data_IF_556843388461
#
_entry.id   IF_556843388461
#
_cell.length_a   1.000
_cell.length_b   1.000
_cell.length_c   1.000
_cell.angle_alpha   90.00
_cell.angle_beta   90.00
_cell.angle_gamma   90.00
#
_symmetry.space_group_name_H-M   'P 1'
#
loop_
_entity.id
_entity.type
_entity.pdbx_description
1 polymer ?
#
# COMPACT_ATOMS: atom_id res chain seq x y z
N UNK A 1 -20.05 -7.79 -6.77
CA UNK A 1 -21.02 -6.43 -5.83
C UNK A 1 -19.89 -5.37 -6.00
N UNK A 2 -20.72 -4.35 -6.88
CA UNK A 2 -20.32 -3.16 -7.29
C UNK A 2 -19.57 -2.02 -5.55
N UNK A 3 -18.62 -1.93 -5.91
CA UNK A 3 -18.05 -0.40 -4.77
C UNK A 3 -19.09 0.42 -4.71
N UNK A 4 -19.48 0.75 -3.61
CA UNK A 4 -20.42 2.21 -4.17
C UNK A 4 -19.34 2.87 -4.32
N UNK A 5 -19.31 3.37 -5.14
CA UNK A 5 -18.53 4.67 -5.74
C UNK A 5 -18.63 6.02 -4.60
N UNK A 6 -17.72 6.59 -3.55
CA UNK A 6 -18.40 7.14 -2.71
C UNK A 6 -19.06 8.95 -3.40
N UNK A 7 -19.64 9.56 -2.75
CA UNK A 7 -20.53 10.54 -3.20
C UNK A 7 -19.21 11.53 -3.43
N UNK A 8 -18.17 11.91 -2.61
CA UNK A 8 -16.62 12.03 -2.84
C UNK A 8 -16.20 11.72 -4.17
N UNK A 9 -15.71 11.07 -4.71
CA UNK A 9 -15.34 10.29 -6.10
C UNK A 9 -16.35 10.51 -7.31
N UNK A 10 -17.90 10.57 -7.17
CA UNK A 10 -18.10 11.04 -8.06
C UNK A 10 -18.34 12.88 -8.44
N UNK A 11 -18.15 13.12 -7.06
CA UNK A 11 -18.06 14.91 -7.53
C UNK A 11 -16.81 15.32 -7.62
N UNK A 12 -15.67 14.39 -7.98
CA UNK A 12 -14.32 15.00 -8.33
C UNK A 12 -14.33 14.38 -9.46
N UNK A 13 -14.77 13.51 -10.03
CA UNK A 13 -15.37 13.15 -11.54
C UNK A 13 -15.82 14.13 -12.10
N UNK A 14 -16.83 14.37 -11.85
CA UNK A 14 -17.73 15.57 -12.64
C UNK A 14 -16.88 16.64 -12.58
N UNK A 15 -16.27 17.08 -11.77
CA UNK A 15 -15.48 18.34 -11.94
C UNK A 15 -14.03 18.42 -12.73
N UNK A 16 -13.13 17.22 -12.52
CA UNK A 16 -12.24 16.98 -13.86
C UNK A 16 -13.04 16.70 -15.40
N UNK A 17 -14.11 16.76 -15.39
CA UNK A 17 -14.63 16.72 -16.79
C UNK A 17 -15.17 18.21 -16.87
N UNK A 18 -15.53 18.86 -16.23
CA UNK A 18 -16.01 20.11 -16.26
C UNK A 18 -15.24 21.37 -16.08
N UNK A 19 -14.25 20.90 -15.25
CA UNK A 19 -13.19 22.11 -15.21
C UNK A 19 -12.74 22.18 -16.29
N UNK A 20 -12.60 21.40 -17.19
CA UNK A 20 -11.60 21.23 -18.49
C UNK A 20 -12.76 22.11 -19.59
N UNK A 21 -12.54 22.95 -20.52
CA UNK A 21 -13.02 23.38 -21.82
C UNK A 21 -13.42 22.59 -22.48
N UNK A 22 -12.07 21.80 -23.15
CA UNK A 22 -12.06 20.44 -23.80
C UNK A 22 -12.42 19.45 -23.92
N UNK A 23 -12.55 18.92 -22.39
CA UNK A 23 -13.25 17.61 -21.72
C UNK A 23 -14.89 18.28 -21.70
N UNK A 24 -15.12 19.09 -21.30
CA UNK A 24 -16.22 19.83 -21.28
C UNK A 24 -17.35 19.18 -23.04
N UNK A 25 -16.78 20.35 -24.12
CA UNK A 25 -16.68 20.03 -25.16
C UNK A 25 -16.70 18.61 -25.71
N UNK A 26 -16.16 17.68 -25.54
CA UNK A 26 -15.79 15.95 -25.71
C UNK A 26 -17.23 15.80 -24.79
N UNK A 27 -17.58 15.70 -23.94
CA UNK A 27 -18.35 15.31 -22.74
C UNK A 27 -19.91 15.72 -23.56
N UNK A 28 -20.43 17.27 -24.06
CA UNK A 28 -21.45 17.59 -24.26
C UNK A 28 -21.87 16.61 -25.90
N UNK A 29 -20.60 16.46 -26.92
CA UNK A 29 -20.70 15.49 -28.21
C UNK A 29 -21.22 14.03 -27.80
N UNK A 30 -20.49 13.76 -26.64
CA UNK A 30 -20.34 11.77 -27.00
C UNK A 30 -21.00 11.14 -25.56
N UNK A 31 -21.03 12.29 -24.53
CA UNK A 31 -21.48 11.84 -23.02
C UNK A 31 -20.34 11.10 -22.32
N UNK A 32 -20.94 10.28 -21.61
CA UNK A 32 -20.24 9.58 -20.40
C UNK A 32 -19.59 8.26 -21.47
N UNK A 33 -20.47 7.71 -22.54
CA UNK A 33 -19.04 6.59 -23.09
C UNK A 33 -18.12 7.06 -23.72
N UNK A 34 -17.74 8.88 -23.85
CA UNK A 34 -16.04 8.89 -24.49
C UNK A 34 -15.68 8.86 -22.78
N UNK A 35 -16.18 8.28 -21.92
CA UNK A 35 -15.17 8.81 -20.43
C UNK A 35 -14.83 7.56 -20.07
N UNK A 36 -15.92 6.52 -20.20
CA UNK A 36 -15.70 5.14 -19.88
C UNK A 36 -15.18 3.87 -20.41
N UNK A 37 -13.50 3.78 -20.21
CA UNK A 37 -12.80 2.42 -21.33
C UNK A 37 -13.65 1.75 -21.55
N UNK A 38 -14.58 1.34 -21.49
CA UNK A 38 -15.34 -0.38 -21.82
C UNK A 38 -16.09 0.02 -23.19
N UNK A 39 -15.86 1.07 -24.07
CA UNK A 39 -16.06 0.91 -25.30
C UNK A 39 -15.22 0.35 -26.63
N UNK A 40 -15.13 -1.15 -26.09
CA UNK A 40 -14.53 -1.78 -26.88
C UNK A 40 -15.92 -2.46 -27.95
N UNK A 41 -16.59 -1.51 -28.70
CA UNK A 41 -17.30 -2.18 -29.63
C UNK A 41 -18.20 -1.26 -30.84
N UNK A 42 -17.98 -1.64 -31.80
CA UNK A 42 -18.61 -1.20 -33.29
C UNK A 42 -18.99 -0.07 -33.25
N UNK A 43 -18.18 0.26 -34.25
CA UNK A 43 -18.62 1.48 -34.94
C UNK A 43 -17.04 2.88 -35.09
N UNK A 44 -16.66 1.95 -36.61
CA UNK A 44 -15.22 2.88 -37.07
C UNK A 44 -14.79 4.27 -37.13
N UNK A 45 -14.62 4.81 -35.75
CA UNK A 45 -13.88 6.07 -36.47
C UNK A 45 -12.62 5.93 -36.21
N UNK A 46 -11.42 5.70 -37.37
CA UNK A 46 -10.17 5.95 -37.60
C UNK A 46 -9.91 7.51 -37.11
N UNK A 47 -9.13 7.23 -35.77
CA UNK A 47 -8.69 8.39 -35.07
C UNK A 47 -6.69 8.63 -35.21
N UNK A 48 -6.89 7.32 -36.82
CA UNK A 48 -5.37 7.05 -36.80
C UNK A 48 -4.29 8.67 -37.05
N UNK A 49 -4.55 9.90 -36.83
CA UNK A 49 -3.84 10.98 -37.27
C UNK A 49 -4.00 12.20 -36.10
N UNK A 50 -3.94 11.46 -34.95
CA UNK A 50 -3.84 12.95 -33.74
C UNK A 50 -3.34 12.10 -32.48
N UNK A 51 -2.40 12.33 -31.98
CA UNK A 51 -1.31 12.06 -30.95
C UNK A 51 -2.22 12.13 -29.44
N UNK A 52 -3.56 11.74 -29.38
CA UNK A 52 -4.34 12.76 -28.63
C UNK A 52 -4.09 11.41 -27.29
N UNK A 53 -4.21 9.98 -27.70
CA UNK A 53 -4.24 8.77 -27.37
C UNK A 53 -3.37 8.82 -25.99
N UNK A 54 -2.00 9.13 -26.56
CA UNK A 54 -1.14 8.92 -25.46
C UNK A 54 -0.98 9.75 -24.16
N UNK A 55 -1.64 11.00 -24.46
CA UNK A 55 -1.79 11.79 -23.51
C UNK A 55 -2.76 11.58 -22.31
N UNK A 56 -3.97 11.19 -23.12
CA UNK A 56 -5.37 10.60 -22.08
C UNK A 56 -4.82 9.23 -21.69
N UNK A 57 -3.89 8.79 -22.29
CA UNK A 57 -3.91 7.33 -21.41
C UNK A 57 -2.75 7.18 -20.64
N UNK A 58 -1.87 7.89 -20.60
CA UNK A 58 -1.07 8.76 -19.55
C UNK A 58 -1.28 8.92 -17.76
N UNK A 59 -2.51 10.21 -18.10
CA UNK A 59 -2.67 11.03 -17.17
C UNK A 59 -4.28 10.07 -16.60
N UNK A 60 -4.99 9.51 -17.34
CA UNK A 60 -6.21 8.41 -16.85
C UNK A 60 -5.73 7.38 -15.99
N UNK A 61 -4.49 6.89 -16.89
CA UNK A 61 -4.72 5.34 -16.42
C UNK A 61 -3.55 5.55 -14.70
N UNK A 62 -3.15 6.62 -15.13
CA UNK A 62 -2.22 6.22 -13.48
C UNK A 62 -3.37 6.96 -12.30
N UNK A 63 -4.27 7.75 -12.34
CA UNK A 63 -5.62 8.09 -11.74
C UNK A 63 -6.29 6.98 -11.80
N UNK A 64 -6.78 6.70 -12.16
CA UNK A 64 -8.37 5.91 -12.54
C UNK A 64 -7.83 4.66 -13.24
N UNK A 65 -7.10 3.84 -13.29
CA UNK A 65 -6.70 2.36 -12.97
C UNK A 65 -5.97 1.94 -12.72
N UNK A 66 -6.24 1.33 -11.47
CA UNK A 66 -4.95 1.10 -10.51
C UNK A 66 -3.42 0.52 -11.25
N UNK A 67 -3.15 1.91 -10.92
CA UNK A 67 -2.24 1.93 -11.94
C UNK A 67 -0.45 1.32 -11.79
N UNK A 68 -0.67 -0.18 -12.61
CA UNK A 68 0.78 -1.11 -12.97
C UNK A 68 1.24 0.20 -13.32
N UNK A 69 2.31 1.16 -12.37
CA UNK A 69 3.18 1.66 -12.94
C UNK A 69 4.41 0.85 -12.42
N UNK A 70 5.02 0.04 -13.75
CA UNK A 70 6.34 -0.69 -13.29
C UNK A 70 7.53 0.43 -13.36
N UNK A 71 7.19 1.59 -13.06
CA UNK A 71 8.47 2.17 -12.52
C UNK A 71 9.30 1.69 -11.21
N UNK A 72 10.83 1.84 -11.59
CA UNK A 72 11.56 1.20 -10.86
C UNK A 72 11.02 1.25 -8.81
N UNK A 73 10.62 -0.06 -8.48
CA UNK A 73 9.83 -0.42 -7.24
C UNK A 73 11.46 -0.43 -6.12
N UNK A 74 12.63 0.20 -6.84
CA UNK A 74 14.20 -0.13 -5.76
C UNK A 74 14.05 1.27 -4.91
N UNK A 75 12.82 2.05 -4.88
CA UNK A 75 12.41 3.35 -4.15
C UNK A 75 12.17 2.92 -2.93
N UNK A 76 12.63 4.39 -2.18
CA UNK A 76 11.93 4.10 -0.55
C UNK A 76 10.71 4.03 -0.54
N UNK A 77 10.24 2.97 0.07
CA UNK A 77 8.92 2.40 0.20
C UNK A 77 8.09 2.76 1.97
N UNK A 78 7.06 2.76 2.16
CA UNK A 78 6.89 3.12 3.25
C UNK A 78 6.41 1.60 4.20
N UNK A 79 6.90 1.45 5.23
CA UNK A 79 6.28 0.65 6.14
C UNK A 79 5.35 -0.29 5.91
N UNK A 80 4.96 -1.45 6.11
CA UNK A 80 3.39 -2.24 6.30
C UNK A 80 3.05 -1.46 7.74
N UNK A 81 1.39 -1.11 8.17
CA UNK A 81 0.98 -0.94 9.13
C UNK A 81 0.62 -2.46 9.81
N UNK A 82 0.57 -2.48 11.07
CA UNK A 82 0.43 -2.99 11.92
C UNK A 82 -0.70 -2.98 12.72
N UNK A 83 -1.34 -4.20 12.90
CA UNK A 83 -2.95 -3.99 13.20
C UNK A 83 -3.11 -4.38 15.12
N UNK A 84 -3.65 -4.16 15.65
CA UNK A 84 -4.08 -4.75 16.87
C UNK A 84 -5.22 -4.08 17.24
N UNK A 85 -5.75 -5.27 17.92
CA UNK A 85 -7.31 -5.09 18.90
C UNK A 85 -6.94 -5.10 20.02
N UNK A 86 -8.06 -3.55 20.32
CA UNK A 86 -8.27 -3.86 22.09
C UNK A 86 -10.18 -4.07 22.42
N UNK A 87 -9.69 -4.45 23.25
CA UNK A 87 -11.67 -4.98 23.78
C UNK A 87 -11.38 -3.82 25.05
N UNK A 88 -12.59 -3.45 24.68
CA UNK A 88 -13.32 -2.09 25.94
C UNK A 88 -14.57 -2.48 26.20
N UNK A 89 -14.83 -2.04 27.36
CA UNK A 89 -16.42 -2.20 27.81
C UNK A 89 -17.18 -0.99 27.16
N UNK A 90 -19.00 -0.98 27.34
CA UNK A 90 -19.77 -0.13 26.29
C UNK A 90 -19.03 1.23 27.23
N UNK A 91 -19.01 0.81 28.67
CA UNK A 91 -18.78 2.52 29.19
C UNK A 91 -17.78 3.54 29.03
N UNK A 92 -16.46 2.38 28.92
CA UNK A 92 -15.59 2.87 28.29
C UNK A 92 -15.53 3.36 26.79
N UNK A 93 -16.54 2.91 25.94
CA UNK A 93 -16.52 3.39 24.28
C UNK A 93 -17.30 5.05 24.05
N UNK A 94 -18.50 5.60 25.49
CA UNK A 94 -19.01 6.35 25.88
C UNK A 94 -18.18 7.25 26.08
N UNK A 95 -17.65 7.07 27.42
CA UNK A 95 -16.95 8.00 27.87
C UNK A 95 -15.35 8.23 27.21
N UNK A 96 -14.94 7.33 26.50
CA UNK A 96 -13.58 7.57 26.47
C UNK A 96 -12.70 6.47 27.47
N UNK A 97 -11.51 6.19 26.72
CA UNK A 97 -10.63 5.51 28.23
C UNK A 97 -9.31 5.71 27.55
N UNK A 98 -7.99 5.01 28.82
CA UNK A 98 -6.68 5.31 28.40
C UNK A 98 -6.63 3.85 28.47
N UNK A 99 -6.23 3.18 27.56
CA UNK A 99 -5.47 1.42 27.69
C UNK A 99 -4.15 1.95 26.97
N UNK A 100 -3.36 0.94 27.92
CA UNK A 100 -1.74 0.65 27.42
C UNK A 100 -1.69 -0.61 26.97
N UNK A 101 -1.20 -0.61 25.81
CA UNK A 101 -1.10 -1.41 24.69
C UNK A 101 0.48 -1.83 24.56
N UNK A 102 0.91 -3.52 24.67
CA UNK A 102 1.93 -4.00 24.47
C UNK A 102 2.00 -4.51 23.27
N UNK A 103 3.14 -3.82 22.24
CA UNK A 103 3.43 -4.58 20.93
C UNK A 103 4.40 -5.07 20.82
N UNK A 104 4.62 -5.49 19.92
CA UNK A 104 6.33 -6.18 19.03
C UNK A 104 6.76 -5.14 18.63
N UNK A 105 7.61 -4.10 18.38
CA UNK A 105 8.26 -2.90 17.80
C UNK A 105 9.44 -3.76 17.33
N UNK A 106 9.74 -3.18 16.02
CA UNK A 106 10.81 -3.79 15.47
C UNK A 106 12.08 -2.47 15.37
N UNK A 107 13.17 -2.18 15.98
CA UNK A 107 13.78 -1.19 16.04
C UNK A 107 15.40 -1.12 14.91
N UNK A 108 15.86 -0.20 14.63
CA UNK A 108 16.55 -0.70 13.34
C UNK A 108 18.05 -0.79 14.35
N UNK A 109 18.86 -1.81 14.02
CA UNK A 109 20.04 -2.59 14.81
C UNK A 109 21.02 -1.64 15.16
N UNK A 110 21.19 -0.99 15.83
CA UNK A 110 22.05 0.03 16.06
C UNK A 110 23.77 -0.83 15.56
N UNK A 111 24.17 -2.22 15.28
CA UNK A 111 25.09 -2.35 15.03
C UNK A 111 25.29 -2.52 13.50
N UNK A 112 24.11 -2.66 12.80
CA UNK A 112 24.56 -2.52 11.37
C UNK A 112 23.65 -1.37 10.74
N UNK A 113 23.17 -0.68 11.65
CA UNK A 113 22.59 0.39 11.09
C UNK A 113 21.34 0.01 9.78
N UNK A 114 20.68 -1.20 10.10
CA UNK A 114 19.56 -1.61 9.20
C UNK A 114 20.26 -2.37 8.27
N UNK A 115 20.92 -2.15 7.89
CA UNK A 115 21.70 -2.83 6.31
C UNK A 115 21.73 -4.63 6.86
N UNK A 116 21.77 -4.85 7.83
CA UNK A 116 21.63 -6.55 8.22
C UNK A 116 23.14 -7.15 8.33
N UNK A 117 24.17 -6.65 7.39
CA UNK A 117 25.64 -6.74 7.33
C UNK A 117 26.34 -6.70 8.48
N UNK A 118 27.52 -7.62 8.47
CA UNK A 118 28.53 -7.45 9.35
C UNK A 118 29.07 -5.98 9.43
N UNK A 119 29.49 -5.00 10.70
CA UNK A 119 30.17 -4.25 10.74
C UNK A 119 31.46 -4.03 9.73
N UNK A 120 31.77 -3.40 8.79
CA UNK A 120 32.79 -3.36 7.85
C UNK A 120 32.47 -4.02 7.04
N UNK A 121 31.40 -4.81 6.48
CA UNK A 121 30.98 -5.16 5.54
C UNK A 121 29.00 -4.68 4.66
N UNK A 122 29.14 -4.71 3.34
CA UNK A 122 28.12 -4.29 2.79
C UNK A 122 27.21 -5.42 1.90
N UNK A 123 25.88 -5.08 2.14
CA UNK A 123 25.03 -6.06 1.06
C UNK A 123 25.67 -5.81 -0.09
N UNK A 124 25.95 -6.74 -0.71
CA UNK A 124 26.45 -7.36 -1.97
C UNK A 124 24.99 -7.36 -3.46
N UNK A 125 24.48 -6.41 -4.34
CA UNK A 125 23.87 -6.88 -5.40
C UNK A 125 23.68 -8.42 -5.58
N UNK A 126 22.38 -8.90 -5.66
CA UNK A 126 21.76 -10.29 -6.19
C UNK A 126 21.97 -10.95 -7.15
N UNK A 127 23.40 -11.55 -7.06
CA UNK A 127 23.34 -11.90 -8.89
C UNK A 127 22.24 -12.74 -9.73
N UNK A 128 21.44 -13.14 -9.23
CA UNK A 128 20.03 -13.72 -9.64
C UNK A 128 18.41 -12.94 -10.02
N UNK A 129 18.35 -11.98 -9.32
CA UNK A 129 17.80 -10.97 -9.95
C UNK A 129 18.55 -9.73 -9.94
N UNK A 130 19.57 -9.44 -10.61
CA UNK A 130 20.41 -7.92 -10.59
C UNK A 130 19.59 -6.68 -9.90
N UNK A 131 19.21 -7.47 -8.80
CA UNK A 131 19.31 -5.90 -7.83
C UNK A 131 17.91 -5.87 -8.07
N UNK A 132 17.10 -6.28 -9.00
CA UNK A 132 15.08 -6.29 -9.16
C UNK A 132 14.64 -6.42 -8.00
N UNK A 133 14.95 -7.71 -7.50
CA UNK A 133 14.70 -8.20 -6.26
C UNK A 133 13.35 -9.40 -7.07
N UNK A 134 13.34 -9.24 -8.31
CA UNK A 134 12.07 -10.21 -8.54
C UNK A 134 12.85 -11.16 -10.09
N UNK A 135 12.09 -12.44 -10.39
CA UNK A 135 12.60 -13.05 -11.39
C UNK A 135 11.42 -13.57 -12.30
N UNK A 136 11.44 -13.51 -13.71
CA UNK A 136 10.56 -13.78 -14.40
C UNK A 136 10.85 -14.92 -14.99
N UNK A 137 9.81 -15.83 -14.65
CA UNK A 137 9.84 -17.17 -15.11
C UNK A 137 8.93 -17.52 -16.28
N UNK A 138 9.27 -17.66 -17.48
CA UNK A 138 8.38 -18.15 -18.72
C UNK A 138 7.80 -19.44 -19.00
N UNK A 139 6.88 -20.19 -18.61
CA UNK A 139 5.92 -21.57 -18.39
C UNK A 139 5.32 -21.59 -20.19
N UNK A 140 5.92 -22.55 -20.73
CA UNK A 140 4.94 -22.55 -21.88
C UNK A 140 3.55 -23.44 -21.36
N UNK A 141 2.68 -22.70 -21.48
CA UNK A 141 1.02 -23.26 -21.66
C UNK A 141 0.81 -23.44 -22.92
N UNK A 142 -0.80 -24.76 -23.24
CA UNK A 142 -1.21 -24.73 -24.46
C UNK A 142 -1.91 -23.74 -25.20
N UNK A 143 -2.13 -22.64 -24.41
CA UNK A 143 -2.61 -21.30 -25.19
C UNK A 143 -1.35 -20.10 -25.34
N UNK A 144 -0.02 -20.76 -25.21
CA UNK A 144 0.81 -19.79 -25.31
C UNK A 144 1.91 -19.55 -24.05
N UNK A 145 2.85 -18.62 -24.23
CA UNK A 145 3.96 -18.19 -23.28
C UNK A 145 3.71 -17.38 -22.47
N UNK A 146 3.48 -17.54 -20.59
CA UNK A 146 2.82 -17.16 -19.89
C UNK A 146 4.21 -16.68 -18.99
N UNK A 147 4.48 -15.39 -18.52
CA UNK A 147 5.35 -14.78 -18.29
C UNK A 147 4.90 -14.77 -16.69
N UNK A 148 5.36 -15.14 -16.10
CA UNK A 148 4.87 -14.78 -14.28
C UNK A 148 6.40 -14.63 -13.84
N UNK A 149 5.86 -13.27 -13.50
CA UNK A 149 7.29 -13.02 -12.25
C UNK A 149 6.57 -12.79 -10.77
N UNK A 150 7.89 -14.00 -10.03
CA UNK A 150 7.61 -14.27 -8.61
C UNK A 150 9.21 -13.43 -8.12
N UNK A 151 8.55 -13.32 -6.66
CA UNK A 151 9.79 -13.00 -5.61
C UNK A 151 11.10 -13.88 -5.67
N UNK A 152 12.49 -13.15 -6.16
CA UNK A 152 13.65 -13.92 -6.10
C UNK A 152 13.93 -14.31 -4.79
N UNK A 153 13.78 -15.86 -5.21
CA UNK A 153 14.14 -17.00 -3.89
C UNK A 153 15.51 -16.30 -3.10
N UNK A 154 16.57 -15.74 -4.05
CA UNK A 154 17.69 -15.80 -3.31
C UNK A 154 17.59 -14.61 -2.51
N UNK A 155 17.18 -13.53 -2.58
CA UNK A 155 17.33 -11.89 -1.82
C UNK A 155 15.47 -12.15 -1.18
N UNK A 156 14.85 -12.68 -1.44
CA UNK A 156 13.15 -12.65 -0.66
C UNK A 156 12.68 -11.27 -1.31
N UNK A 157 13.32 -10.61 -2.55
CA UNK A 157 12.48 -9.44 -3.31
C UNK A 157 13.30 -8.19 -2.60
N UNK A 158 14.51 -8.33 -1.58
CA UNK A 158 15.12 -7.00 -1.49
C UNK A 158 16.37 -6.65 -2.46
N UNK A 159 16.60 -7.17 -3.91
CA UNK A 159 17.82 -6.95 -4.35
C UNK A 159 18.71 -7.36 -3.75
N UNK A 160 18.75 -7.59 -2.17
CA UNK A 160 20.52 -7.34 -2.28
C UNK A 160 20.51 -8.78 -1.27
N UNK A 161 22.02 -9.20 -1.18
CA UNK A 161 22.34 -10.67 -0.89
C UNK A 161 23.14 -10.01 0.45
N UNK A 162 23.29 -10.38 1.65
CA UNK A 162 24.19 -10.23 3.42
C UNK A 162 24.92 -11.67 2.77
N UNK A 163 26.32 -11.54 2.58
CA UNK A 163 27.25 -12.50 3.21
C UNK A 163 27.43 -13.06 4.39
N UNK A 164 28.00 -12.13 5.37
CA UNK A 164 28.36 -11.92 6.59
C UNK A 164 27.54 -11.35 7.00
N UNK A 165 26.14 -11.53 7.87
CA UNK A 165 25.27 -11.53 8.64
C UNK A 165 25.84 -10.48 10.15
N UNK A 166 24.90 -9.64 10.20
CA UNK A 166 25.45 -8.93 11.41
C UNK A 166 25.09 -10.01 12.85
N UNK A 167 25.73 -9.79 13.76
CA UNK A 167 25.96 -10.84 14.87
C UNK A 167 24.52 -10.43 15.85
N UNK A 168 23.84 -9.68 15.41
CA UNK A 168 22.96 -8.76 16.70
C UNK A 168 21.47 -8.94 16.12
N UNK A 169 21.89 -8.84 14.95
CA UNK A 169 20.15 -8.96 13.70
C UNK A 169 19.86 -10.20 13.33
N UNK A 170 20.94 -10.76 13.08
CA UNK A 170 20.65 -12.24 12.23
C UNK A 170 21.13 -12.16 10.74
N UNK A 171 21.23 -10.49 9.88
CA UNK A 171 20.67 -10.30 9.05
C UNK A 171 19.49 -9.47 8.44
N UNK A 172 18.60 -9.65 9.34
CA UNK A 172 17.23 -8.21 9.40
C UNK A 172 17.48 -7.12 9.18
N UNK A 173 18.48 -6.84 9.60
CA UNK A 173 19.01 -5.27 10.08
C UNK A 173 17.91 -4.83 10.68
N UNK A 174 16.86 -5.49 11.77
CA UNK A 174 16.16 -5.04 12.91
C UNK A 174 15.99 -5.81 14.37
N UNK A 175 15.81 -5.18 15.45
CA UNK A 175 15.87 -5.58 16.51
C UNK A 175 14.49 -5.80 17.02
N UNK A 176 13.72 -6.97 17.26
CA UNK A 176 12.35 -6.51 17.53
C UNK A 176 12.21 -6.57 18.89
N UNK A 177 11.86 -5.64 19.76
CA UNK A 177 11.42 -5.11 21.50
C UNK A 177 10.00 -4.96 21.40
N UNK A 178 9.70 -5.47 22.99
CA UNK A 178 8.38 -5.28 22.85
C UNK A 178 8.26 -3.85 24.04
N UNK A 179 6.92 -2.82 23.29
CA UNK A 179 7.23 -1.42 23.46
C UNK A 179 5.72 -1.15 24.06
N UNK A 180 5.46 -0.58 25.56
CA UNK A 180 4.15 -0.59 25.53
C UNK A 180 3.84 1.21 25.67
N UNK A 181 2.82 1.26 25.15
CA UNK A 181 2.01 2.62 24.62
C UNK A 181 0.98 2.55 24.94
N UNK A 182 0.48 3.99 25.99
CA UNK A 182 0.00 4.41 26.22
C UNK A 182 -1.55 4.84 25.00
N UNK A 183 -2.21 4.54 24.83
CA UNK A 183 -3.56 5.17 23.74
C UNK A 183 -4.85 5.41 24.39
N UNK A 184 -4.76 6.39 23.81
CA UNK A 184 -6.42 7.19 23.92
C UNK A 184 -7.08 7.28 23.34
N UNK A 185 -8.39 6.77 23.47
CA UNK A 185 -9.74 6.22 22.65
C UNK A 185 -10.64 7.16 23.30
N UNK A 186 -10.89 7.64 21.96
CA UNK A 186 -11.88 8.85 22.32
C UNK A 186 -13.59 8.27 22.70
N UNK A 187 -14.27 8.90 23.30
CA UNK A 187 -15.63 9.08 23.75
C UNK A 187 -16.40 9.08 22.06
N UNK A 188 -17.47 7.92 22.49
CA UNK A 188 -18.12 7.74 21.39
C UNK A 188 -17.43 7.01 20.40
N UNK A 189 -16.50 6.14 20.41
CA UNK A 189 -16.31 5.14 19.30
C UNK A 189 -17.23 4.04 19.13
N UNK A 190 -17.20 3.95 17.91
CA UNK A 190 -18.03 2.53 17.61
C UNK A 190 -17.04 1.50 17.36
N UNK A 191 -17.84 0.54 17.24
CA UNK A 191 -17.15 -1.10 17.21
C UNK A 191 -16.57 -1.41 16.29
N UNK A 192 -15.47 -1.65 16.04
CA UNK A 192 -14.71 -1.87 14.39
C UNK A 192 -13.84 -0.50 14.10
N UNK A 193 -14.12 0.49 14.72
CA UNK A 193 -13.02 2.00 14.32
C UNK A 193 -11.92 1.67 15.33
N UNK A 194 -11.19 2.04 13.88
CA UNK A 194 -9.49 2.32 14.12
C UNK A 194 -8.83 3.45 14.69
N UNK A 195 -7.84 3.03 15.67
CA UNK A 195 -7.31 4.42 16.29
C UNK A 195 -5.55 4.44 15.63
N UNK A 196 -5.39 5.41 15.15
CA UNK A 196 -4.01 5.33 14.13
C UNK A 196 -2.73 5.98 15.12
N UNK A 197 -1.90 4.95 15.58
CA UNK A 197 -0.95 5.82 16.38
C UNK A 197 0.22 5.61 14.83
N UNK A 198 0.84 6.82 14.60
CA UNK A 198 1.99 7.08 13.49
C UNK A 198 2.99 6.43 13.97
N UNK A 199 3.84 5.81 12.78
CA UNK A 199 5.47 5.51 13.06
C UNK A 199 5.44 4.32 13.81
N UNK A 200 4.30 3.88 14.44
CA UNK A 200 4.60 2.60 15.11
C UNK A 200 4.43 1.32 14.32
N UNK A 201 4.42 1.02 13.18
CA UNK A 201 4.08 0.18 12.19
C UNK A 201 5.46 -0.51 11.81
N UNK A 202 5.65 -1.24 11.22
CA UNK A 202 7.04 -1.60 10.16
C UNK A 202 7.58 -1.03 9.69
N UNK A 203 9.04 -0.94 9.64
CA UNK A 203 10.33 -0.58 9.33
C UNK A 203 10.21 -0.56 7.70
N UNK A 204 9.88 1.13 7.01
CA UNK A 204 10.27 1.32 5.95
C UNK A 204 11.29 0.61 4.95
N UNK A 205 11.12 0.31 3.23
CA UNK A 205 12.17 -0.14 2.69
C UNK A 205 12.82 0.68 2.12
N UNK A 206 14.02 0.12 2.14
CA UNK A 206 15.37 1.29 1.31
C UNK A 206 15.14 2.42 2.01
N UNK A 207 15.06 2.99 3.09
CA UNK A 207 15.07 4.37 3.72
C UNK A 207 13.70 5.01 3.73
N UNK A 208 13.07 4.42 3.45
CA UNK A 208 11.42 5.07 3.53
C UNK A 208 10.93 5.07 4.41
N UNK A 209 9.60 5.83 5.30
CA UNK A 209 9.44 6.00 6.44
C UNK A 209 8.52 4.77 6.73
N UNK A 210 8.20 4.70 8.26
CA UNK A 210 7.48 3.39 8.89
C UNK A 210 6.22 3.58 8.73
N UNK A 211 5.53 2.52 8.81
CA UNK A 211 4.39 2.67 8.87
C UNK A 211 3.33 2.76 10.14
N UNK A 212 1.96 2.86 10.10
CA UNK A 212 1.43 3.13 11.13
C UNK A 212 0.96 1.84 12.37
N UNK A 213 0.43 1.89 13.51
CA UNK A 213 -0.01 1.13 14.43
C UNK A 213 -1.36 1.31 14.00
N UNK A 214 -2.24 -0.14 13.73
CA UNK A 214 -3.88 0.64 13.93
C UNK A 214 -4.63 -0.19 14.25
N UNK A 215 -4.84 0.49 16.05
CA UNK A 215 -5.53 0.25 17.14
C UNK A 215 -6.69 -0.37 16.89
N UNK A 216 -7.86 -1.47 16.28
CA UNK A 216 -8.97 -1.56 16.13
C UNK A 216 -9.64 -2.28 17.25
N UNK A 217 -10.85 -1.11 18.19
CA UNK A 217 -11.67 -1.00 18.90
C UNK A 217 -12.55 -2.27 18.85
N UNK A 218 -13.14 -3.14 19.57
CA UNK A 218 -13.84 -3.73 20.22
C UNK A 218 -14.43 -3.57 20.95
N UNK A 219 -15.77 -3.30 21.00
CA UNK A 219 -16.65 -2.83 21.93
C UNK A 219 -17.40 -4.02 22.86
N UNK A 220 -16.81 -4.20 23.63
CA UNK A 220 -18.52 -5.44 24.80
C UNK A 220 -19.72 -5.04 24.22
N UNK A 221 -20.71 -6.01 24.12
CA UNK A 221 -21.71 -5.42 24.63
C UNK A 221 -22.49 -5.00 25.69
N UNK A 222 -23.21 -4.25 25.52
CA UNK A 222 -23.58 -4.37 27.01
C UNK A 222 -25.00 -5.21 27.36
N UNK A 223 -25.12 -5.15 28.82
CA UNK A 223 -26.65 -6.08 28.99
C UNK A 223 -28.25 -5.23 28.75
N UNK A 224 -27.99 -4.01 29.22
CA UNK A 224 -29.11 -3.07 28.97
C UNK A 224 -29.24 -2.38 27.56
N UNK A 225 -28.12 -2.43 27.36
CA UNK A 225 -28.04 -1.41 25.46
C UNK A 225 -27.84 -1.98 24.59
N UNK A 226 -28.49 -1.84 23.21
CA UNK A 226 -27.84 -2.35 22.38
C UNK A 226 -27.29 -0.89 21.48
N UNK A 227 -26.73 -1.06 20.49
CA UNK A 227 -25.59 -0.18 19.71
C UNK A 227 -25.81 -0.45 18.11
#
# INVERSE_FOLDING_TARGET
MGSEMCIRDRAQEAYAVLSDPDKRRQYDQFGHAAFDGTGGGAGGFDFSGMDMGDIFGDIFGDFFGGGRSSGRRNGPAQGANVRLSVRISFEEAIFGCTKELEFNYKETCSTCGGNGAKPGTSPETCTQCNGTGKVVRQSQSLFGVVQNVTTCPSCGGSGKVVKDKCPTCHGTGYNTKKVRKTVEIPAGIDNGQCVRIREYGEPGINGGPRGDLLVEVIVSGSRDFER
#
